data_IF_192786700154
#
_entry.id   IF_192786700154
#
_cell.length_a   1.000
_cell.length_b   1.000
_cell.length_c   1.000
_cell.angle_alpha   90.00
_cell.angle_beta   90.00
_cell.angle_gamma   90.00
#
_symmetry.space_group_name_H-M   'P 1'
#
loop_
_entity.id
_entity.type
_entity.pdbx_description
1 polymer ?
#
# COMPACT_ATOMS: atom_id res chain seq x y z
N UNK A 1 27.89 -33.17 -37.88
CA UNK A 1 26.62 -32.68 -36.91
C UNK A 1 25.24 -32.36 -37.72
N UNK A 2 24.21 -32.63 -38.11
CA UNK A 2 23.17 -32.24 -38.70
C UNK A 2 22.97 -30.86 -38.22
N UNK A 3 22.41 -30.51 -39.69
CA UNK A 3 22.30 -29.21 -39.61
C UNK A 3 20.55 -28.97 -40.29
N UNK A 4 19.43 -28.29 -38.92
CA UNK A 4 18.58 -28.29 -39.09
C UNK A 4 17.99 -27.00 -39.36
N UNK A 5 16.46 -26.55 -40.24
CA UNK A 5 16.49 -24.78 -39.51
C UNK A 5 15.44 -25.49 -38.40
N UNK A 6 15.23 -23.41 -37.69
CA UNK A 6 14.54 -23.22 -36.70
C UNK A 6 12.97 -24.26 -36.88
N UNK A 7 12.49 -23.81 -38.18
CA UNK A 7 11.13 -24.30 -38.30
C UNK A 7 11.14 -26.13 -38.50
N UNK A 8 12.09 -26.97 -38.89
CA UNK A 8 11.98 -28.25 -39.42
C UNK A 8 11.96 -29.50 -37.71
N UNK A 9 12.18 -28.86 -36.82
CA UNK A 9 11.70 -29.39 -35.61
C UNK A 9 10.57 -28.57 -34.63
N UNK A 10 10.80 -27.40 -34.38
CA UNK A 10 9.93 -26.71 -33.66
C UNK A 10 8.88 -25.49 -33.75
N UNK A 11 8.73 -25.67 -35.42
CA UNK A 11 7.54 -24.87 -35.90
C UNK A 11 6.39 -25.30 -35.64
N UNK A 12 5.38 -24.71 -35.58
CA UNK A 12 3.94 -24.96 -34.65
C UNK A 12 3.20 -26.14 -35.37
N UNK A 13 3.31 -26.20 -36.60
CA UNK A 13 2.42 -27.94 -36.94
C UNK A 13 3.30 -29.12 -36.05
N UNK A 14 4.72 -29.23 -35.68
CA UNK A 14 5.31 -30.57 -35.33
C UNK A 14 4.97 -30.38 -33.64
N UNK A 15 5.04 -29.58 -33.26
CA UNK A 15 4.71 -29.23 -31.58
C UNK A 15 3.35 -29.93 -31.37
N UNK A 16 2.06 -29.46 -32.38
CA UNK A 16 0.66 -29.62 -32.44
C UNK A 16 0.36 -30.91 -33.02
N UNK A 17 0.98 -31.68 -34.18
CA UNK A 17 0.58 -32.83 -34.52
C UNK A 17 1.03 -33.74 -34.59
N UNK A 18 2.17 -34.08 -34.14
CA UNK A 18 3.25 -35.18 -33.96
C UNK A 18 3.98 -35.46 -32.13
N UNK A 19 4.15 -34.15 -31.96
CA UNK A 19 5.02 -34.52 -30.41
C UNK A 19 3.68 -34.54 -28.88
N UNK A 20 2.84 -33.60 -29.32
CA UNK A 20 1.32 -32.94 -29.14
C UNK A 20 2.02 -32.10 -27.14
N UNK A 21 2.58 -31.54 -27.87
CA UNK A 21 3.08 -30.25 -26.87
C UNK A 21 2.32 -28.76 -26.75
N UNK A 22 1.73 -28.98 -27.89
CA UNK A 22 0.69 -27.62 -27.93
C UNK A 22 -0.24 -27.98 -28.10
N UNK A 23 -2.03 -27.81 -27.78
CA UNK A 23 -2.95 -28.45 -27.55
C UNK A 23 -3.95 -27.72 -29.02
N UNK A 24 -3.45 -26.75 -29.66
CA UNK A 24 -4.08 -25.62 -30.91
C UNK A 24 -3.24 -25.20 -31.39
N UNK A 25 -3.20 -24.89 -32.98
CA UNK A 25 -2.00 -24.82 -33.92
C UNK A 25 -3.48 -23.40 -34.52
N UNK A 26 -2.58 -22.10 -34.25
CA UNK A 26 -3.57 -20.78 -34.66
C UNK A 26 -2.68 -20.53 -36.15
N UNK A 27 -3.24 -19.63 -37.39
CA UNK A 27 -2.62 -19.48 -38.05
C UNK A 27 -2.30 -18.22 -37.95
N UNK A 28 -2.44 -17.37 -37.41
CA UNK A 28 -1.86 -15.90 -36.48
C UNK A 28 -2.22 -15.45 -35.17
N UNK A 29 -1.10 -14.26 -34.88
CA UNK A 29 -1.71 -13.90 -33.67
C UNK A 29 -3.38 -13.93 -33.40
N UNK A 30 -3.94 -12.94 -34.11
CA UNK A 30 -5.38 -12.94 -33.96
C UNK A 30 -6.17 -14.28 -33.74
N UNK A 31 -5.79 -14.96 -34.55
CA UNK A 31 -6.56 -16.54 -34.38
C UNK A 31 -5.97 -17.32 -33.18
N UNK A 32 -4.86 -17.20 -32.34
CA UNK A 32 -4.67 -17.36 -31.38
C UNK A 32 -5.05 -16.65 -30.25
N UNK A 33 -5.44 -15.24 -29.90
CA UNK A 33 -6.16 -14.39 -29.54
C UNK A 33 -7.84 -15.02 -29.29
N UNK A 34 -8.37 -15.25 -30.17
CA UNK A 34 -9.73 -16.01 -30.51
C UNK A 34 -9.55 -17.74 -29.53
N UNK A 35 -8.61 -18.06 -29.88
CA UNK A 35 -8.48 -19.46 -29.22
C UNK A 35 -8.91 -19.86 -27.39
N UNK A 36 -7.79 -18.78 -26.98
CA UNK A 36 -7.24 -18.44 -25.54
C UNK A 36 -8.53 -18.01 -25.40
N UNK A 37 -9.10 -17.00 -26.15
CA UNK A 37 -11.24 -16.63 -25.22
C UNK A 37 -11.97 -17.73 -25.26
N UNK A 38 -11.81 -18.39 -26.50
CA UNK A 38 -12.36 -19.93 -25.97
C UNK A 38 -12.29 -20.88 -24.72
N UNK A 39 -11.00 -21.09 -25.08
CA UNK A 39 -10.41 -21.88 -23.93
C UNK A 39 -10.97 -21.26 -21.95
N UNK A 40 -10.63 -19.61 -22.30
CA UNK A 40 -11.35 -19.28 -21.15
C UNK A 40 -12.90 -19.24 -21.02
N UNK A 41 -13.93 -19.35 -21.78
CA UNK A 41 -15.02 -19.25 -22.06
C UNK A 41 -15.70 -20.73 -21.77
N UNK A 42 -14.81 -21.69 -21.64
CA UNK A 42 -14.63 -22.91 -21.06
C UNK A 42 -14.70 -23.35 -19.37
N UNK A 43 -14.05 -21.93 -18.82
CA UNK A 43 -13.75 -22.29 -17.11
C UNK A 43 -14.91 -22.24 -16.49
N UNK A 44 -14.55 -22.85 -15.77
CA UNK A 44 -15.86 -23.29 -14.29
C UNK A 44 -16.55 -22.03 -14.17
N UNK A 45 -17.91 -21.79 -13.41
CA UNK A 45 -18.24 -20.44 -12.80
C UNK A 45 -16.89 -20.03 -11.57
N UNK A 46 -17.44 -19.21 -11.02
CA UNK A 46 -16.36 -18.43 -9.42
C UNK A 46 -16.64 -18.55 -8.46
N UNK A 47 -16.54 -18.82 -8.18
CA UNK A 47 -16.74 -18.87 -6.49
C UNK A 47 -17.80 -17.79 -6.24
N UNK A 48 -18.66 -18.36 -5.42
CA UNK A 48 -19.47 -16.98 -4.96
C UNK A 48 -18.88 -15.95 -3.72
N UNK A 49 -19.13 -14.84 -3.66
CA UNK A 49 -18.27 -13.54 -3.03
C UNK A 49 -18.83 -13.85 -1.32
N UNK A 50 -17.85 -14.08 -0.44
CA UNK A 50 -18.40 -13.78 0.59
C UNK A 50 -19.19 -12.98 1.45
N UNK A 51 -19.50 -11.62 1.00
CA UNK A 51 -20.65 -10.75 1.19
C UNK A 51 -21.05 -10.15 -0.13
N UNK A 52 -22.78 -9.58 0.33
CA UNK A 52 -23.04 -9.16 -0.69
C UNK A 52 -22.69 -7.78 -1.24
N UNK A 53 -22.86 -7.60 -2.57
CA UNK A 53 -22.23 -6.18 -3.10
C UNK A 53 -23.49 -5.63 -3.28
N UNK A 54 -23.30 -4.13 -2.60
CA UNK A 54 -24.09 -3.30 -2.41
C UNK A 54 -24.91 -2.26 -3.47
N UNK A 55 -25.82 -1.92 -3.78
CA UNK A 55 -25.83 -0.98 -5.21
C UNK A 55 -24.92 0.42 -5.32
N UNK A 56 -24.44 0.46 -6.25
CA UNK A 56 -23.18 1.61 -6.18
C UNK A 56 -24.02 2.83 -6.31
N UNK A 57 -23.56 4.01 -4.86
CA UNK A 57 -23.73 5.27 -5.09
C UNK A 57 -22.53 6.24 -5.18
N UNK A 58 -22.45 6.86 -5.58
CA UNK A 58 -21.16 7.86 -6.39
C UNK A 58 -21.11 8.39 -4.67
N UNK A 59 -19.63 8.97 -4.53
CA UNK A 59 -19.51 9.98 -3.56
C UNK A 59 -19.85 11.42 -3.98
N UNK A 60 -20.46 11.82 -3.15
CA UNK A 60 -21.15 13.05 -3.16
C UNK A 60 -19.92 14.76 -3.19
N UNK A 61 -18.68 14.19 -3.00
CA UNK A 61 -17.55 15.15 -3.21
C UNK A 61 -17.45 14.38 -4.48
N UNK A 62 -16.55 15.22 -5.51
CA UNK A 62 -15.93 14.98 -6.71
C UNK A 62 -14.50 14.51 -6.19
N UNK A 63 -14.68 13.25 -7.35
CA UNK A 63 -12.87 12.88 -7.15
C UNK A 63 -11.98 13.72 -7.60
N UNK A 64 -11.98 14.78 -8.42
CA UNK A 64 -10.91 15.22 -8.97
C UNK A 64 -10.98 16.50 -8.28
N UNK A 65 -11.42 16.70 -7.21
CA UNK A 65 -11.09 17.87 -5.79
C UNK A 65 -10.17 17.13 -5.22
N UNK A 66 -9.57 15.99 -5.03
CA UNK A 66 -8.61 15.25 -4.85
C UNK A 66 -7.01 16.39 -4.71
N UNK A 67 -6.94 16.76 -5.90
CA UNK A 67 -6.13 17.83 -6.46
C UNK A 67 -5.95 19.11 -5.46
N UNK A 68 -6.69 19.45 -5.20
CA UNK A 68 -7.03 20.52 -4.40
C UNK A 68 -6.93 20.32 -2.57
N UNK A 69 -7.48 18.79 -2.53
CA UNK A 69 -7.62 18.67 -1.40
C UNK A 69 -5.80 18.00 -0.07
N UNK A 70 -5.50 17.51 -0.75
CA UNK A 70 -4.47 17.23 -0.58
C UNK A 70 -3.08 17.88 -1.20
N UNK A 71 -2.16 18.55 -0.16
CA UNK A 71 -1.12 18.97 -0.33
C UNK A 71 0.02 18.17 -0.96
N UNK A 72 0.64 18.84 -1.69
CA UNK A 72 2.01 18.29 -2.34
C UNK A 72 3.20 18.33 -1.36
N UNK A 73 3.46 19.09 -0.04
CA UNK A 73 4.02 19.26 0.45
C UNK A 73 3.71 18.32 1.76
N UNK A 74 4.46 17.23 1.76
CA UNK A 74 4.07 16.26 2.58
C UNK A 74 4.00 16.86 4.36
N UNK A 75 4.65 18.12 4.25
CA UNK A 75 4.87 18.34 5.73
C UNK A 75 3.54 19.60 6.47
N UNK A 76 2.85 19.55 5.28
CA UNK A 76 1.31 20.52 5.75
C UNK A 76 0.41 19.33 5.98
N UNK A 77 -0.41 19.72 7.32
CA UNK A 77 -1.25 18.84 7.65
C UNK A 77 -2.84 18.83 6.66
N UNK A 78 -3.42 17.94 6.56
CA UNK A 78 -5.05 17.82 6.43
C UNK A 78 -5.54 16.91 6.88
N UNK A 79 -6.94 16.87 6.62
CA UNK A 79 -7.31 16.21 7.23
C UNK A 79 -7.76 14.85 6.22
N UNK A 80 -7.27 13.44 6.59
CA UNK A 80 -7.63 12.63 5.93
C UNK A 80 -9.07 12.45 5.24
N UNK A 81 -9.94 12.34 6.06
CA UNK A 81 -11.27 12.36 6.00
C UNK A 81 -11.67 13.04 4.81
N UNK A 82 -10.98 13.81 4.22
CA UNK A 82 -11.65 14.87 2.90
C UNK A 82 -11.34 13.56 1.66
N UNK A 83 -10.10 12.46 1.82
CA UNK A 83 -9.83 11.64 0.68
C UNK A 83 -11.00 10.62 0.82
N UNK A 84 -11.00 10.08 1.99
CA UNK A 84 -12.12 9.33 2.51
C UNK A 84 -13.65 9.67 1.74
N UNK A 85 -14.15 10.60 2.35
CA UNK A 85 -15.84 11.54 1.62
C UNK A 85 -15.50 11.34 0.01
N UNK A 86 -14.46 11.28 -0.50
CA UNK A 86 -14.05 11.26 -2.18
C UNK A 86 -13.65 10.02 -3.15
N UNK A 87 -13.56 9.00 -1.95
CA UNK A 87 -13.80 7.74 -2.44
C UNK A 87 -14.90 7.06 -2.14
N UNK A 88 -15.45 7.30 -1.17
CA UNK A 88 -16.70 6.11 -0.29
C UNK A 88 -18.19 6.22 -1.37
N UNK A 89 -18.78 5.01 -1.70
CA UNK A 89 -20.69 5.78 -1.65
C UNK A 89 -21.06 6.13 -0.59
N UNK A 90 -21.81 7.02 -1.58
CA UNK A 90 -22.51 8.41 -1.34
C UNK A 90 -22.20 9.17 0.06
N UNK A 91 -20.23 9.00 0.02
CA UNK A 91 -19.45 9.73 1.05
C UNK A 91 -19.82 9.33 2.58
N UNK A 92 -20.60 7.81 2.63
CA UNK A 92 -20.93 7.29 3.97
C UNK A 92 -19.70 6.80 4.99
N UNK A 93 -19.21 7.59 5.98
CA UNK A 93 -17.88 6.49 6.61
C UNK A 93 -18.45 6.57 8.11
N UNK A 94 -18.72 5.48 8.60
CA UNK A 94 -19.44 5.13 10.09
C UNK A 94 -17.21 4.92 10.79
N UNK A 95 -17.29 5.68 11.42
CA UNK A 95 -15.95 5.73 12.26
C UNK A 95 -15.86 5.32 13.59
N UNK A 96 -14.74 4.30 13.23
CA UNK A 96 -14.34 3.56 14.66
C UNK A 96 -14.08 4.47 15.26
N UNK A 97 -14.07 4.43 17.02
CA UNK A 97 -13.39 5.03 17.92
C UNK A 97 -12.67 6.68 17.28
N UNK A 98 -13.93 7.18 17.26
CA UNK A 98 -13.22 8.43 16.07
C UNK A 98 -13.00 9.49 17.44
N UNK A 99 -12.86 9.31 18.52
CA UNK A 99 -12.42 10.08 20.06
C UNK A 99 -11.35 9.96 20.28
N UNK A 100 -10.39 8.42 19.81
CA UNK A 100 -8.97 8.07 20.33
C UNK A 100 -8.01 7.59 19.60
N UNK A 101 -7.12 7.81 19.82
CA UNK A 101 -5.80 7.78 19.17
C UNK A 101 -6.17 8.39 17.39
N UNK A 102 -6.36 9.66 17.56
CA UNK A 102 -6.80 10.36 16.44
C UNK A 102 -6.40 10.35 15.09
N UNK A 103 -5.08 10.23 15.48
CA UNK A 103 -4.17 10.10 13.88
C UNK A 103 -3.88 9.45 13.30
N UNK A 104 -4.63 8.10 13.89
CA UNK A 104 -5.37 7.01 12.98
C UNK A 104 -6.84 7.46 12.61
N UNK A 105 -7.26 7.77 11.43
CA UNK A 105 -8.83 7.01 11.18
C UNK A 105 -9.24 5.74 10.60
N UNK A 106 -10.06 5.28 11.22
CA UNK A 106 -10.50 4.00 11.03
C UNK A 106 -11.85 4.06 11.10
N UNK A 107 -12.57 3.28 10.05
CA UNK A 107 -13.94 3.01 10.02
C UNK A 107 -14.45 2.29 8.73
N UNK A 108 -15.70 1.74 8.79
CA UNK A 108 -16.44 1.28 8.27
C UNK A 108 -16.88 2.13 6.74
N UNK A 109 -16.90 1.24 5.38
CA UNK A 109 -17.64 2.00 4.13
C UNK A 109 -17.97 1.20 2.77
N UNK A 110 -18.24 1.32 1.95
CA UNK A 110 -18.37 0.68 0.73
C UNK A 110 -17.58 1.59 -0.50
N UNK A 111 -17.14 1.26 -1.42
CA UNK A 111 -16.59 1.61 -2.35
C UNK A 111 -17.15 0.53 -3.42
N UNK A 112 -17.72 1.16 -4.40
CA UNK A 112 -18.53 0.22 -5.52
C UNK A 112 -19.12 -0.75 -5.22
N UNK A 113 -20.55 -0.80 -4.13
CA UNK A 113 -20.98 -1.53 -3.26
C UNK A 113 -20.10 -2.92 -2.46
N UNK A 114 -18.51 -2.83 -2.81
CA UNK A 114 -18.08 -3.65 -1.65
C UNK A 114 -18.20 -3.41 -0.58
N UNK A 115 -17.97 -3.67 0.82
CA UNK A 115 -17.62 -3.34 2.03
C UNK A 115 -16.16 -2.88 2.05
N UNK A 116 -15.45 -2.53 2.68
CA UNK A 116 -14.33 -2.12 2.74
C UNK A 116 -13.87 -1.08 4.56
N UNK A 117 -13.18 -1.77 5.10
CA UNK A 117 -12.60 -1.01 6.18
C UNK A 117 -11.51 -0.56 6.25
N UNK A 118 -11.41 0.69 6.50
CA UNK A 118 -10.39 1.85 5.83
C UNK A 118 -9.85 2.23 6.98
N UNK A 119 -7.99 2.65 7.04
CA UNK A 119 -7.14 2.26 7.58
C UNK A 119 -6.36 3.57 6.79
N UNK A 120 -6.28 4.94 7.71
CA UNK A 120 -5.75 5.87 6.87
C UNK A 120 -5.25 6.98 7.86
N UNK A 121 -3.97 7.85 7.82
CA UNK A 121 -3.40 8.53 8.84
C UNK A 121 -3.47 9.26 8.77
N UNK A 122 -3.58 10.22 9.77
CA UNK A 122 -3.96 11.39 9.90
C UNK A 122 -2.98 12.08 10.88
N UNK A 123 -1.68 11.69 10.69
CA UNK A 123 -0.59 12.10 11.90
C UNK A 123 0.06 11.01 11.63
N UNK A 124 1.10 11.48 12.82
CA UNK A 124 2.39 10.41 13.24
C UNK A 124 1.34 9.91 14.55
N UNK A 125 1.96 8.37 14.35
CA UNK A 125 1.62 7.33 15.28
C UNK A 125 1.84 7.30 16.46
N UNK A 126 0.51 6.86 17.37
CA UNK A 126 0.98 6.72 19.18
C UNK A 126 0.49 4.94 19.12
N UNK A 127 0.80 5.07 20.49
CA UNK A 127 -0.22 3.65 21.33
C UNK A 127 -1.10 3.31 21.32
N UNK A 128 -2.42 4.65 21.29
CA UNK A 128 -3.22 5.01 20.84
C UNK A 128 -3.75 4.18 19.87
N UNK A 129 -3.33 5.10 19.02
CA UNK A 129 -3.34 4.67 17.56
C UNK A 129 -3.43 3.47 16.83
N UNK A 130 -1.90 2.77 17.37
CA UNK A 130 -1.94 1.30 17.30
C UNK A 130 -2.45 0.36 17.32
N UNK A 131 -3.12 0.63 18.75
CA UNK A 131 -4.51 -0.29 19.73
C UNK A 131 -5.29 -0.03 18.47
N UNK A 132 -5.72 1.12 18.11
CA UNK A 132 -7.00 1.38 17.55
C UNK A 132 -6.87 0.36 16.27
N UNK A 133 -5.67 0.54 16.00
CA UNK A 133 -5.79 0.14 14.29
C UNK A 133 -5.53 -1.60 14.69
N UNK A 134 -5.07 -2.35 15.28
CA UNK A 134 -4.95 -3.76 15.75
C UNK A 134 -6.25 -4.07 15.71
N UNK A 135 -7.33 -3.66 16.79
CA UNK A 135 -8.69 -4.06 17.25
C UNK A 135 -9.25 -3.57 15.73
N UNK A 136 -9.36 -2.68 14.89
CA UNK A 136 -10.13 -2.53 14.20
C UNK A 136 -9.52 -3.62 12.97
N UNK A 137 -8.62 -3.66 12.83
CA UNK A 137 -8.40 -5.19 11.64
C UNK A 137 -8.73 -6.19 12.50
N UNK A 138 -8.94 -6.91 13.37
CA UNK A 138 -9.40 -8.07 13.75
C UNK A 138 -10.85 -7.68 13.59
N UNK A 139 -11.57 -6.56 13.84
CA UNK A 139 -12.75 -6.61 13.27
C UNK A 139 -13.34 -6.95 11.99
N UNK A 140 -12.34 -6.17 11.16
CA UNK A 140 -12.25 -6.53 9.71
C UNK A 140 -12.37 -8.09 9.57
N UNK A 141 -11.41 -8.38 9.71
CA UNK A 141 -10.63 -9.92 9.39
C UNK A 141 -11.67 -11.07 9.97
N UNK A 142 -12.71 -10.83 11.42
CA UNK A 142 -13.57 -11.94 11.81
C UNK A 142 -15.13 -11.44 11.15
N UNK A 143 -15.12 -10.27 10.63
CA UNK A 143 -16.61 -10.10 9.54
C UNK A 143 -16.60 -10.56 7.89
N UNK A 144 -15.33 -10.57 7.82
CA UNK A 144 -14.57 -10.76 6.08
C UNK A 144 -14.72 -9.77 5.45
N UNK A 145 -14.26 -8.43 5.94
CA UNK A 145 -14.63 -7.07 5.18
C UNK A 145 -13.19 -6.95 4.77
N UNK A 146 -13.13 -6.50 3.96
CA UNK A 146 -11.56 -5.64 3.13
C UNK A 146 -10.73 -4.90 3.38
N UNK A 147 -9.90 -4.99 3.77
CA UNK A 147 -8.86 -3.33 4.45
C UNK A 147 -8.28 -2.68 3.40
N UNK A 148 -8.68 -1.53 3.45
CA UNK A 148 -7.86 -0.27 2.31
C UNK A 148 -7.26 0.82 3.36
N UNK A 149 -5.52 0.51 3.02
CA UNK A 149 -5.14 1.24 4.08
C UNK A 149 -4.52 2.30 2.95
N UNK A 150 -4.30 3.46 3.78
CA UNK A 150 -4.26 4.90 2.87
C UNK A 150 -3.02 5.65 3.83
N UNK A 151 -1.93 5.17 3.37
CA UNK A 151 -0.42 5.87 3.72
C UNK A 151 0.04 7.26 3.48
N UNK A 152 -0.03 7.86 4.79
CA UNK A 152 0.20 9.28 4.61
C UNK A 152 1.35 8.94 6.14
N UNK A 153 2.19 8.28 6.57
CA UNK A 153 2.94 8.14 7.88
C UNK A 153 4.43 8.62 7.53
N UNK A 154 4.49 9.26 8.85
CA UNK A 154 6.01 10.22 8.76
C UNK A 154 6.75 9.27 9.92
N UNK A 155 6.09 8.03 10.72
CA UNK A 155 6.61 7.12 11.91
C UNK A 155 5.64 7.25 12.98
N UNK A 156 6.30 6.61 14.20
CA UNK A 156 5.36 6.73 15.40
C UNK A 156 5.98 8.12 16.45
N UNK A 157 5.31 8.39 17.45
CA UNK A 157 5.98 9.14 18.36
C UNK A 157 7.16 9.07 18.72
N UNK A 158 8.69 9.86 19.14
CA UNK A 158 9.74 9.55 20.07
C UNK A 158 9.51 10.39 20.69
N UNK A 159 10.45 9.39 22.10
CA UNK A 159 10.44 10.56 23.50
C UNK A 159 10.15 9.60 24.24
N UNK A 160 11.13 9.42 25.53
CA UNK A 160 11.67 8.66 26.71
C UNK A 160 10.05 8.38 27.63
N UNK A 161 9.04 9.24 27.60
CA UNK A 161 7.78 8.98 28.10
C UNK A 161 7.44 7.92 27.19
N UNK A 162 6.86 8.42 25.73
CA UNK A 162 6.68 6.77 25.09
C UNK A 162 6.89 5.82 25.08
N UNK A 163 8.33 5.66 24.89
CA UNK A 163 9.21 3.80 25.50
C UNK A 163 8.69 3.85 25.96
N UNK A 164 8.83 4.62 27.20
CA UNK A 164 8.84 3.99 28.87
C UNK A 164 7.34 3.43 28.84
N UNK A 165 6.36 4.43 27.94
CA UNK A 165 4.44 4.03 28.02
C UNK A 165 4.32 2.31 26.91
N UNK A 166 5.49 1.84 26.59
CA UNK A 166 5.57 0.68 25.76
C UNK A 166 5.05 1.28 24.32
N UNK A 167 5.34 2.04 23.67
CA UNK A 167 5.21 2.13 21.81
C UNK A 167 5.50 1.26 21.19
N UNK A 168 6.60 0.77 21.57
CA UNK A 168 6.79 -0.52 20.54
C UNK A 168 6.15 -1.52 20.37
N UNK A 169 5.64 -2.09 21.67
CA UNK A 169 4.78 -3.51 21.67
C UNK A 169 3.15 -2.86 21.16
N UNK A 170 2.58 -1.95 21.43
CA UNK A 170 1.67 -1.31 21.01
C UNK A 170 1.70 -1.13 19.55
N UNK A 171 2.78 -0.79 18.57
CA UNK A 171 2.72 -0.70 17.63
C UNK A 171 3.23 -2.16 16.69
N UNK A 172 3.93 -3.10 17.40
CA UNK A 172 4.27 -4.32 17.33
C UNK A 172 2.70 -5.29 17.20
N UNK A 173 1.75 -4.83 18.27
CA UNK A 173 -0.05 -5.41 17.91
C UNK A 173 -0.58 -5.23 16.45
N UNK A 174 -0.25 -3.99 16.08
CA UNK A 174 -0.91 -3.68 14.61
C UNK A 174 -0.26 -4.41 13.86
N UNK A 175 1.16 -4.26 14.23
CA UNK A 175 1.97 -5.52 12.77
C UNK A 175 1.65 -6.71 12.96
N UNK A 176 1.62 -6.95 13.74
CA UNK A 176 0.77 -8.49 13.99
C UNK A 176 -0.56 -8.80 13.27
N UNK A 177 -1.66 -7.63 13.60
CA UNK A 177 -2.95 -7.52 12.92
C UNK A 177 -2.48 -7.69 11.41
N UNK A 178 -1.76 -7.05 11.05
CA UNK A 178 -1.60 -6.32 9.61
C UNK A 178 -1.52 -8.08 8.93
N UNK A 179 -0.16 -8.59 9.69
CA UNK A 179 0.65 -9.64 8.88
C UNK A 179 -0.27 -11.15 8.90
N UNK A 180 -1.06 -10.91 9.76
CA UNK A 180 -2.36 -11.97 10.23
C UNK A 180 -3.57 -12.15 9.54
N UNK A 181 -3.59 -10.66 9.03
CA UNK A 181 -4.74 -10.44 8.24
C UNK A 181 -5.42 -11.16 7.54
N UNK A 182 -6.30 -12.11 7.15
CA UNK A 182 -6.81 -12.96 6.03
C UNK A 182 -7.16 -12.05 4.79
N UNK A 183 -8.34 -11.33 5.25
CA UNK A 183 -9.09 -10.67 4.22
C UNK A 183 -7.98 -9.98 3.21
N UNK A 184 -8.76 -9.66 1.84
CA UNK A 184 -7.60 -8.56 1.19
C UNK A 184 -7.47 -7.71 1.88
N UNK A 185 -6.31 -7.05 1.34
CA UNK A 185 -5.76 -5.81 2.12
C UNK A 185 -5.09 -4.88 0.83
N UNK A 186 -5.47 -4.28 0.64
CA UNK A 186 -5.11 -3.12 -0.71
C UNK A 186 -4.41 -1.63 0.26
N UNK A 187 -3.18 -1.59 -0.26
CA UNK A 187 -2.61 0.15 -0.21
C UNK A 187 -2.46 1.03 -1.15
N UNK A 188 -2.59 2.35 -0.65
CA UNK A 188 -2.60 3.39 -1.57
C UNK A 188 -1.78 4.27 -0.46
N UNK A 189 -0.47 4.67 -1.03
CA UNK A 189 0.56 5.56 -0.69
C UNK A 189 -0.25 6.71 -1.15
N UNK A 190 -0.79 8.09 0.09
CA UNK A 190 -1.20 9.04 -0.58
C UNK A 190 -0.13 9.96 -0.49
N UNK A 191 0.94 9.79 0.51
CA UNK A 191 1.62 11.01 1.36
C UNK A 191 3.03 10.40 1.49
N UNK A 192 3.21 10.23 3.07
CA UNK A 192 4.54 9.48 3.55
C UNK A 192 4.46 8.51 3.25
N UNK A 193 5.53 7.40 3.19
CA UNK A 193 5.38 6.27 3.74
C UNK A 193 6.70 6.03 4.04
N UNK A 194 7.52 6.30 5.62
CA UNK A 194 8.37 6.20 6.28
C UNK A 194 8.42 5.21 7.39
N UNK A 195 9.32 4.57 7.63
CA UNK A 195 10.51 3.48 8.43
C UNK A 195 9.49 2.64 9.06
N UNK A 196 8.98 2.32 10.28
CA UNK A 196 8.14 1.59 10.93
C UNK A 196 6.60 1.53 10.59
N UNK A 197 6.54 2.92 10.22
CA UNK A 197 4.85 3.47 9.82
C UNK A 197 4.38 2.41 8.63
N UNK A 198 5.59 2.14 7.62
CA UNK A 198 4.64 1.80 6.55
C UNK A 198 4.93 0.34 6.75
N UNK A 199 5.35 -0.30 7.90
CA UNK A 199 4.99 -1.81 8.16
C UNK A 199 4.08 -1.49 8.97
N UNK A 200 3.32 -1.01 9.88
CA UNK A 200 1.72 -0.89 10.62
C UNK A 200 0.95 -0.43 9.69
N UNK A 201 1.39 0.03 8.13
CA UNK A 201 -0.15 0.40 7.38
C UNK A 201 0.35 -0.80 5.90
N UNK A 202 0.50 -1.81 6.50
CA UNK A 202 0.48 -2.77 5.26
C UNK A 202 1.36 -2.17 4.41
N UNK A 203 2.49 -1.93 4.48
CA UNK A 203 3.29 -1.35 3.40
C UNK A 203 4.05 -2.90 2.44
N UNK A 204 4.90 -2.85 1.11
CA UNK A 204 5.75 -4.28 0.45
C UNK A 204 5.13 -5.17 0.82
N UNK A 205 6.20 -5.59 2.36
CA UNK A 205 6.40 -6.82 3.06
C UNK A 205 5.65 -7.49 3.43
N UNK A 206 4.17 -6.67 3.76
CA UNK A 206 3.09 -7.09 4.43
C UNK A 206 1.99 -8.08 3.22
N UNK A 207 2.63 -8.03 1.90
CA UNK A 207 1.83 -8.60 1.25
C UNK A 207 0.38 -8.19 1.13
N UNK A 208 0.05 -7.14 0.94
CA UNK A 208 -1.23 -6.18 0.27
C UNK A 208 -1.49 -6.83 -1.32
N UNK A 209 -2.55 -7.37 -1.73
CA UNK A 209 -3.14 -7.95 -2.91
C UNK A 209 -2.43 -6.70 -4.25
N UNK A 210 -2.99 -5.73 -3.94
CA UNK A 210 -2.06 -4.23 -4.39
C UNK A 210 -1.53 -3.29 -3.53
N UNK A 211 -0.87 -2.92 -4.10
CA UNK A 211 -0.38 -1.95 -3.62
C UNK A 211 0.41 -0.50 -4.86
N UNK A 212 -0.25 0.66 -4.49
CA UNK A 212 -0.28 1.68 -5.64
C UNK A 212 0.22 3.20 -4.74
N UNK A 213 0.95 4.13 -5.69
CA UNK A 213 1.42 5.10 -5.34
C UNK A 213 0.84 6.43 -5.94
N UNK A 214 0.81 7.13 -5.10
CA UNK A 214 0.46 8.50 -5.60
C UNK A 214 1.52 9.50 -6.26
N UNK A 215 1.69 10.38 -7.24
CA UNK A 215 2.64 10.50 -7.73
C UNK A 215 3.54 12.08 -6.76
N UNK A 216 2.63 12.40 -6.23
CA UNK A 216 3.50 13.05 -5.02
C UNK A 216 3.60 12.57 -3.50
N UNK A 217 4.03 11.48 -3.60
CA UNK A 217 3.89 10.54 -2.93
C UNK A 217 5.52 10.35 -2.43
N UNK A 218 6.09 10.13 -0.84
CA UNK A 218 7.47 9.37 -0.76
C UNK A 218 7.60 8.24 -0.26
N UNK A 219 8.62 7.51 -0.49
CA UNK A 219 9.10 6.39 0.28
C UNK A 219 10.61 5.90 0.99
N UNK A 220 11.09 5.88 2.13
CA UNK A 220 12.26 5.82 2.45
C UNK A 220 12.53 5.79 3.77
N UNK A 221 13.53 5.04 4.24
CA UNK A 221 13.56 4.15 5.41
C UNK A 221 12.98 5.58 6.66
N UNK A 222 13.14 6.86 6.52
CA UNK A 222 12.81 7.59 7.24
C UNK A 222 13.27 9.31 6.13
N UNK A 223 12.44 10.15 6.53
CA UNK A 223 12.56 11.81 6.16
C UNK A 223 13.94 12.13 5.81
N UNK A 224 13.85 12.30 4.17
CA UNK A 224 15.12 13.38 3.69
C UNK A 224 15.64 14.20 5.19
N UNK A 225 15.00 15.00 5.35
CA UNK A 225 15.93 16.11 6.26
C UNK A 225 16.12 15.33 7.44
N UNK A 226 14.71 14.10 8.24
CA UNK A 226 15.40 13.83 9.55
C UNK A 226 17.08 13.10 8.91
N UNK A 227 16.98 12.28 8.01
CA UNK A 227 18.22 11.71 8.24
C UNK A 227 19.32 12.77 7.86
N UNK A 228 19.15 13.73 7.31
CA UNK A 228 20.48 14.51 6.60
C UNK A 228 20.86 15.02 8.36
N UNK A 229 19.57 15.39 9.11
CA UNK A 229 19.82 16.12 10.37
C UNK A 229 20.72 14.77 11.24
N UNK A 230 20.02 13.66 11.70
CA UNK A 230 20.63 12.85 12.36
C UNK A 230 21.82 12.47 12.05
N UNK A 231 22.05 12.27 10.93
CA UNK A 231 23.60 12.00 10.71
C UNK A 231 24.61 12.98 10.76
N UNK A 232 23.96 14.12 10.42
CA UNK A 232 24.64 15.60 10.68
C UNK A 232 25.31 15.59 12.34
N UNK A 233 24.32 15.24 13.32
CA UNK A 233 24.36 15.40 14.65
C UNK A 233 25.52 14.02 15.25
N UNK A 234 25.53 12.79 14.47
CA UNK A 234 26.46 12.33 14.66
C UNK A 234 27.72 12.35 14.28
N UNK A 235 28.10 12.79 12.69
CA UNK A 235 29.25 13.45 12.42
C UNK A 235 29.78 14.69 13.47
N UNK A 236 29.53 15.40 13.72
CA UNK A 236 29.36 16.63 14.70
C UNK A 236 29.87 16.10 16.01
N UNK A 237 29.13 15.47 16.63
CA UNK A 237 30.03 14.41 18.20
C UNK A 237 31.48 13.93 17.53
N UNK A 238 31.54 13.62 16.34
CA UNK A 238 32.54 13.02 16.03
C UNK A 238 33.17 13.48 15.51
N UNK A 239 33.56 14.29 14.56
CA UNK A 239 34.64 15.72 14.77
C UNK A 239 35.05 16.58 16.23
N UNK A 240 33.92 16.94 16.57
CA UNK A 240 34.26 17.46 18.21
C UNK A 240 34.92 16.78 19.18
N UNK A 241 34.82 15.13 19.56
CA UNK A 241 35.38 14.50 20.13
C UNK A 241 36.98 14.90 19.82
N UNK A 242 37.29 15.01 18.17
CA UNK A 242 38.57 14.54 18.03
C UNK A 242 39.24 15.66 17.99
N UNK A 243 38.57 17.07 18.89
CA UNK A 243 39.16 17.62 18.95
C UNK A 243 38.91 19.11 17.87
N UNK A 244 38.98 18.67 16.80
CA UNK A 244 38.28 19.32 15.67
C UNK A 244 37.27 20.48 15.56
N UNK A 245 36.81 21.26 15.02
CA UNK A 245 35.71 21.95 14.74
C UNK A 245 34.89 22.13 13.24
N UNK A 246 33.46 21.93 13.51
CA UNK A 246 32.60 21.99 12.13
C UNK A 246 31.61 22.76 11.99
N UNK A 247 31.89 23.32 10.95
CA UNK A 247 31.27 25.43 10.52
C UNK A 247 30.11 24.44 10.40
N UNK A 248 28.92 25.44 10.46
CA UNK A 248 27.92 25.20 9.93
C UNK A 248 27.85 25.10 8.04
N UNK A 249 28.83 26.13 7.52
CA UNK A 249 28.82 25.47 6.17
C UNK A 249 29.45 24.41 5.86
N UNK A 250 30.42 23.84 6.57
CA UNK A 250 30.60 21.90 6.40
C UNK A 250 29.74 21.34 6.53
N UNK A 251 28.82 21.37 7.61
CA UNK A 251 27.38 21.04 8.12
C UNK A 251 26.74 20.61 6.65
N UNK A 252 26.38 21.68 6.34
CA UNK A 252 25.26 21.87 4.95
C UNK A 252 25.90 21.17 3.82
N UNK A 253 27.22 21.42 4.22
CA UNK A 253 27.67 20.74 2.61
C UNK A 253 27.26 19.05 2.85
N UNK A 254 27.58 18.38 3.96
CA UNK A 254 27.40 17.39 4.33
C UNK A 254 25.98 16.77 4.23
N UNK A 255 24.44 17.69 4.58
CA UNK A 255 23.52 17.80 4.92
C UNK A 255 23.02 17.36 3.26
N UNK A 256 23.34 18.41 2.38
CA UNK A 256 23.03 18.46 0.68
C UNK A 256 22.47 17.01 0.16
N UNK A 257 23.74 16.44 -0.12
CA UNK A 257 23.81 15.08 -0.69
C UNK A 257 22.79 13.97 -0.30
N UNK A 258 22.65 14.30 1.43
CA UNK A 258 22.11 13.31 1.71
C UNK A 258 20.50 13.60 1.56
N UNK A 259 19.92 14.78 1.42
CA UNK A 259 18.61 15.29 1.31
C UNK A 259 18.49 14.82 -0.32
N UNK A 260 18.99 14.80 -1.48
CA UNK A 260 19.27 15.10 -2.88
C UNK A 260 19.29 12.83 -2.94
N UNK A 261 19.93 12.29 -1.89
CA UNK A 261 19.79 10.97 -1.87
C UNK A 261 18.44 10.52 -1.77
N UNK A 262 17.75 11.11 -0.68
CA UNK A 262 16.03 10.81 -0.23
C UNK A 262 15.54 10.82 -1.12
N UNK A 263 15.64 12.31 -1.96
CA UNK A 263 14.28 12.77 -2.73
C UNK A 263 14.49 12.01 -3.80
N UNK A 264 16.06 12.08 -4.50
CA UNK A 264 15.85 10.96 -5.53
C UNK A 264 15.19 9.11 -5.22
N UNK A 265 15.70 8.52 -4.15
CA UNK A 265 15.27 6.96 -4.00
C UNK A 265 14.18 7.13 -3.40
N UNK A 266 13.78 8.32 -2.65
CA UNK A 266 11.82 8.02 -2.13
C UNK A 266 10.98 8.62 -3.28
N UNK A 267 11.40 9.11 -4.61
CA UNK A 267 10.23 9.23 -5.48
C UNK A 267 9.36 8.21 -5.70
N UNK A 268 8.31 8.56 -6.48
CA UNK A 268 7.45 7.49 -6.35
C UNK A 268 7.60 6.67 -8.38
N UNK A 269 8.85 7.60 -9.34
CA UNK A 269 9.44 6.69 -10.47
C UNK A 269 10.28 5.87 -9.80
N UNK A 270 11.07 5.98 -8.75
CA UNK A 270 12.32 5.56 -8.67
C UNK A 270 11.33 3.83 -7.64
N UNK A 271 10.52 4.42 -6.84
CA UNK A 271 9.82 2.90 -6.57
C UNK A 271 9.10 2.02 -7.41
N UNK A 272 8.75 2.09 -8.45
CA UNK A 272 7.64 1.74 -9.57
C UNK A 272 8.63 1.74 -10.50
N UNK A 273 9.73 1.77 -10.79
CA UNK A 273 10.60 1.20 -11.74
C UNK A 273 11.70 -0.12 -10.91
N UNK A 274 11.60 -0.35 -9.72
CA UNK A 274 11.76 -1.64 -8.65
C UNK A 274 10.69 -2.71 -8.06
N UNK A 275 9.21 -2.09 -8.94
CA UNK A 275 8.08 -2.83 -8.30
C UNK A 275 7.57 -2.79 -7.01
N UNK A 276 8.17 -2.24 -6.10
CA UNK A 276 7.95 -1.63 -4.64
C UNK A 276 6.39 -1.49 -4.34
N UNK A 277 5.84 -1.24 -5.60
CA UNK A 277 4.31 -0.57 -5.89
C UNK A 277 3.74 -1.62 -7.34
N UNK A 278 2.76 -1.03 -7.58
CA UNK A 278 2.12 -1.89 -9.07
C UNK A 278 1.55 -1.47 -9.68
N UNK A 279 2.52 0.10 -9.26
CA UNK A 279 1.85 1.26 -10.54
C UNK A 279 1.87 2.51 -9.27
N UNK A 280 2.61 3.51 -10.25
CA UNK A 280 2.04 5.12 -9.81
C UNK A 280 0.41 5.11 -10.69
N UNK A 281 -0.59 5.51 -9.89
CA UNK A 281 -1.69 6.15 -10.04
C UNK A 281 -2.24 7.59 -10.05
N UNK A 282 -3.32 8.12 -10.84
CA UNK A 282 -3.96 9.49 -10.52
C UNK A 282 -4.51 9.44 -9.66
N UNK A 283 -3.88 10.38 -8.60
CA UNK A 283 -5.51 10.51 -7.30
C UNK A 283 -6.98 10.16 -7.51
N UNK A 284 -7.23 11.02 -8.92
CA UNK A 284 -9.02 10.84 -9.45
C UNK A 284 -9.58 9.15 -9.56
N UNK A 285 -8.22 8.53 -10.29
CA UNK A 285 -8.42 7.00 -10.67
C UNK A 285 -8.69 6.31 -9.42
N UNK A 286 -8.62 6.48 -7.96
CA UNK A 286 -7.80 5.84 -6.95
C UNK A 286 -9.48 5.02 -6.49
N UNK A 287 -10.29 5.82 -6.66
CA UNK A 287 -11.39 4.95 -6.69
C UNK A 287 -11.48 3.81 -7.44
N UNK A 288 -11.84 4.02 -8.82
CA UNK A 288 -11.79 3.48 -10.02
C UNK A 288 -11.03 2.22 -9.58
N UNK A 289 -9.37 1.96 -9.17
CA UNK A 289 -8.57 1.06 -9.36
C UNK A 289 -8.76 0.34 -7.63
N UNK A 290 -9.49 0.80 -6.69
CA UNK A 290 -9.78 0.20 -5.83
C UNK A 290 -10.95 -0.74 -6.19
N UNK A 291 -12.18 -0.25 -6.65
CA UNK A 291 -13.29 -0.96 -6.79
C UNK A 291 -12.80 -1.85 -7.67
N UNK A 292 -11.88 -2.19 -9.04
CA UNK A 292 -11.61 -2.99 -9.44
C UNK A 292 -10.92 -4.21 -9.23
N UNK A 293 -9.89 -3.72 -7.93
CA UNK A 293 -8.84 -4.49 -6.97
C UNK A 293 -10.17 -5.41 -5.93
N UNK A 294 -10.81 -4.48 -5.61
CA UNK A 294 -11.71 -5.24 -4.68
C UNK A 294 -12.75 -6.55 -4.92
N UNK A 295 -13.33 -6.37 -6.50
CA UNK A 295 -14.49 -7.06 -7.06
C UNK A 295 -13.10 -8.55 -7.59
N UNK A 296 -11.80 -8.31 -7.94
CA UNK A 296 -10.68 -9.40 -8.31
C UNK A 296 -10.66 -10.03 -6.66
N UNK A 297 -10.11 -9.53 -5.80
CA UNK A 297 -9.95 -9.96 -4.26
C UNK A 297 -11.30 -10.78 -4.11
N UNK A 298 -12.57 -10.46 -3.94
CA UNK A 298 -13.59 -10.88 -3.84
C UNK A 298 -13.54 -12.64 -3.83
N UNK A 299 -13.21 -12.79 -4.93
CA UNK A 299 -13.01 -14.62 -5.53
C UNK A 299 -12.62 -15.40 -5.40
N UNK A 300 -11.64 -14.88 -4.06
CA UNK A 300 -10.15 -15.80 -3.68
C UNK A 300 -11.17 -16.25 -2.56
N UNK A 301 -10.56 -17.97 -2.37
CA UNK A 301 -11.25 -18.34 -1.27
C UNK A 301 -10.42 -17.72 0.32
N UNK A 302 -10.80 -17.52 1.02
CA UNK A 302 -10.28 -16.95 2.42
C UNK A 302 -9.91 -18.06 3.14
N UNK A 303 -9.00 -18.66 4.31
CA UNK A 303 -8.67 -19.11 5.16
C UNK A 303 -9.47 -19.21 6.43
N UNK A 304 -9.27 -19.72 7.88
CA UNK A 304 -9.72 -19.41 8.41
C UNK A 304 -8.82 -18.21 9.53
N UNK A 305 -9.46 -17.66 10.50
CA UNK A 305 -8.84 -16.25 11.46
C UNK A 305 -7.25 -17.15 12.12
N UNK A 306 -6.35 -16.68 12.03
CA UNK A 306 -5.00 -17.25 12.69
C UNK A 306 -4.60 -15.90 13.18
N UNK A 307 -4.42 -15.64 14.31
CA UNK A 307 -3.32 -14.58 14.65
C UNK A 307 -2.37 -15.21 15.21
N UNK A 308 -0.83 -14.97 15.11
CA UNK A 308 0.12 -15.05 16.32
C UNK A 308 0.10 -14.51 17.73
N UNK A 309 1.17 -14.59 18.52
CA UNK A 309 1.21 -14.46 19.60
C UNK A 309 1.17 -12.65 19.63
N UNK A 310 -0.38 -11.91 20.25
CA UNK A 310 -0.05 -10.20 20.56
C UNK A 310 0.70 -10.25 22.16
N UNK A 311 1.88 -9.36 22.04
CA UNK A 311 2.55 -8.52 23.11
C UNK A 311 1.70 -7.53 23.79
N UNK A 312 1.33 -8.15 25.15
CA UNK A 312 0.12 -7.38 25.86
C UNK A 312 0.79 -6.20 26.52
#
# INVERSE_FOLDING_TARGET
GEVVSAEDPGGGPTPSRLWGVTDHLADNDHHALQIVRDIVSQLPPPAPLPYEVQPVAPPVAREKELYGVVPTDLHVPYDVREIIARLVDGSLFHEFKKEYGATLVTGFAHIHGHPVGIVANNGVLFSESALKGAHFIELCDQRRIPLLFLQNITGFMVGREYEAGGIAKHGAKMVTAVACARVPKLTVVVGGSFGAGNYSMSGRSYSPRFLWMWPASRISVMGGPQAASVLSTIRREQVESAGDNWSADDEEAFREPIREQYEHQGSPYYSTARLWDDGIIDPADTRTVVGLALDVCARAPMSDVSYGVFRM
#
